data_IF_291738953623
#
_entry.id   IF_291738953623
#
_cell.length_a   1.000
_cell.length_b   1.000
_cell.length_c   1.000
_cell.angle_alpha   90.00
_cell.angle_beta   90.00
_cell.angle_gamma   90.00
#
_symmetry.space_group_name_H-M   'P 1'
#
loop_
_entity.id
_entity.type
_entity.pdbx_description
1 polymer ?
#
# COMPACT_ATOMS: atom_id res chain seq x y z
N UNK A 1 18.59 -9.77 16.46
CA UNK A 1 17.42 -8.88 16.77
C UNK A 1 16.47 -9.44 17.41
N UNK A 2 15.83 -10.09 17.05
CA UNK A 2 14.90 -10.88 17.41
C UNK A 2 14.90 -12.05 18.25
N UNK A 3 15.83 -12.73 18.17
CA UNK A 3 16.44 -13.90 19.11
C UNK A 3 16.69 -13.22 20.73
N UNK A 4 17.58 -11.93 20.36
CA UNK A 4 18.25 -11.17 21.59
C UNK A 4 16.90 -10.28 21.92
N UNK A 5 15.30 -10.60 21.85
CA UNK A 5 14.08 -9.73 22.12
C UNK A 5 14.41 -8.49 21.85
N UNK A 6 15.05 -7.77 20.81
CA UNK A 6 14.77 -6.34 21.38
C UNK A 6 13.78 -5.74 19.78
N UNK A 7 13.19 -6.98 18.93
CA UNK A 7 12.02 -6.39 18.30
C UNK A 7 11.17 -7.68 18.04
N UNK A 8 9.90 -7.54 17.62
CA UNK A 8 8.92 -8.52 18.04
C UNK A 8 8.73 -9.63 16.61
N UNK A 9 8.83 -8.61 15.39
CA UNK A 9 8.65 -9.23 14.02
C UNK A 9 10.01 -8.44 13.09
N UNK A 10 9.69 -9.29 11.80
CA UNK A 10 10.49 -8.73 10.91
C UNK A 10 9.69 -8.23 9.95
N UNK A 11 9.55 -7.27 8.79
CA UNK A 11 8.66 -6.63 7.60
C UNK A 11 10.08 -6.23 6.63
N UNK A 12 9.03 -6.13 5.29
CA UNK A 12 9.90 -5.01 4.28
C UNK A 12 8.86 -4.18 4.05
N UNK A 13 9.56 -3.18 3.08
CA UNK A 13 8.90 -2.48 2.66
C UNK A 13 9.57 -1.27 1.32
N UNK A 14 8.25 -1.18 0.53
CA UNK A 14 9.45 -0.62 -1.00
C UNK A 14 9.79 -1.97 -2.10
N UNK A 15 9.64 -3.45 -1.43
CA UNK A 15 10.46 -3.87 -2.14
C UNK A 15 9.75 -4.78 -3.49
N UNK A 16 10.00 -4.88 -4.67
CA UNK A 16 8.85 -5.67 -5.61
C UNK A 16 8.72 -7.13 -5.16
N UNK A 17 7.53 -7.81 -5.89
CA UNK A 17 7.27 -8.81 -5.25
C UNK A 17 8.21 -9.71 -5.14
N UNK A 18 9.15 -10.53 -6.34
CA UNK A 18 9.93 -11.22 -6.85
C UNK A 18 11.11 -10.97 -5.71
N UNK A 19 11.78 -9.91 -4.85
CA UNK A 19 12.82 -9.89 -4.31
C UNK A 19 11.98 -9.76 -2.35
N UNK A 20 10.88 -9.76 -2.20
CA UNK A 20 10.16 -9.91 -1.14
C UNK A 20 9.99 -11.79 -1.07
N UNK A 21 10.11 -12.64 -2.15
CA UNK A 21 10.03 -14.10 -2.10
C UNK A 21 10.95 -14.39 -1.83
N UNK A 22 12.20 -13.79 -2.54
CA UNK A 22 13.78 -14.69 -2.51
C UNK A 22 13.89 -14.44 -0.84
N UNK A 23 13.78 -13.15 -0.43
CA UNK A 23 13.86 -13.35 1.18
C UNK A 23 13.19 -13.95 2.11
N UNK A 24 11.97 -13.71 1.89
CA UNK A 24 10.68 -14.84 2.74
C UNK A 24 11.10 -16.01 2.67
N UNK A 25 11.56 -16.90 1.15
CA UNK A 25 12.39 -18.13 1.34
C UNK A 25 13.83 -18.28 1.93
N UNK A 26 14.27 -17.15 2.52
CA UNK A 26 15.22 -17.33 3.60
C UNK A 26 14.85 -17.18 5.06
N UNK A 27 14.26 -16.27 4.88
CA UNK A 27 14.20 -15.69 6.85
C UNK A 27 12.30 -15.14 6.52
N UNK A 28 12.01 -15.80 7.88
CA UNK A 28 10.67 -15.31 8.94
C UNK A 28 10.76 -13.99 8.38
N UNK A 29 9.68 -13.28 8.01
CA UNK A 29 8.86 -12.28 7.52
C UNK A 29 7.22 -12.55 8.37
N UNK A 30 6.85 -11.01 8.98
CA UNK A 30 5.24 -11.20 9.25
C UNK A 30 4.77 -10.12 8.23
N UNK A 31 5.18 -9.34 8.12
CA UNK A 31 4.45 -8.69 7.02
C UNK A 31 5.37 -7.69 6.17
N UNK A 32 4.37 -7.18 5.19
CA UNK A 32 4.85 -6.22 3.91
C UNK A 32 4.22 -4.98 3.85
N UNK A 33 5.02 -3.95 3.71
CA UNK A 33 3.85 -2.96 4.02
C UNK A 33 4.52 -1.94 2.47
N UNK A 34 3.17 -1.41 1.85
CA UNK A 34 3.17 -1.33 0.38
C UNK A 34 1.94 0.21 0.22
N UNK A 35 2.23 0.48 -0.86
CA UNK A 35 1.48 1.46 -1.36
C UNK A 35 0.51 1.04 -1.93
N UNK A 36 -1.23 1.79 -1.66
CA UNK A 36 -1.85 1.20 -2.40
C UNK A 36 -3.14 2.44 -1.81
N UNK A 37 -3.79 2.53 -2.50
CA UNK A 37 -5.13 3.26 -3.15
C UNK A 37 -5.82 3.58 -4.12
N UNK A 38 -6.51 3.83 -4.29
CA UNK A 38 -7.67 4.17 -5.56
C UNK A 38 -6.91 4.21 -6.68
N UNK A 39 -5.81 5.65 -6.77
CA UNK A 39 -4.85 5.57 -7.65
C UNK A 39 -3.82 4.73 -8.14
N UNK A 40 -3.27 4.59 -6.83
CA UNK A 40 -2.01 3.33 -7.25
C UNK A 40 -2.15 2.15 -7.17
N UNK A 41 -2.57 0.91 -7.73
CA UNK A 41 -3.11 -0.24 -7.62
C UNK A 41 -1.76 -1.32 -8.22
N UNK A 42 -0.73 -0.86 -8.26
CA UNK A 42 -0.10 -1.66 -9.02
C UNK A 42 0.17 -2.81 -8.02
N UNK A 43 0.38 -3.03 -6.70
CA UNK A 43 0.10 -4.21 -5.58
C UNK A 43 -0.84 -5.53 -5.96
N UNK A 44 -2.20 -5.13 -6.79
CA UNK A 44 -2.88 -5.68 -7.18
C UNK A 44 -2.57 -6.75 -7.94
N UNK A 45 -1.37 -6.85 -9.10
CA UNK A 45 -0.83 -7.74 -9.69
C UNK A 45 -0.35 -8.67 -9.01
N UNK A 46 0.91 -8.98 -8.33
CA UNK A 46 1.69 -9.78 -7.94
C UNK A 46 1.67 -10.03 -6.25
N UNK A 47 1.83 -8.94 -5.43
CA UNK A 47 1.69 -8.97 -3.94
C UNK A 47 0.52 -9.39 -3.23
N UNK A 48 -1.04 -9.41 -3.58
CA UNK A 48 -2.12 -10.44 -2.95
C UNK A 48 -1.42 -11.49 -3.45
N UNK A 49 -1.11 -12.26 -4.16
CA UNK A 49 -0.74 -13.91 -4.17
C UNK A 49 0.14 -14.08 -3.65
N UNK A 50 1.43 -13.32 -3.92
CA UNK A 50 2.88 -13.50 -3.05
C UNK A 50 2.87 -13.49 -1.35
N UNK A 51 2.18 -12.20 -0.80
CA UNK A 51 1.66 -12.28 0.43
C UNK A 51 0.67 -13.55 1.23
N UNK A 52 0.01 -14.15 0.19
CA UNK A 52 -1.01 -15.05 0.52
C UNK A 52 -0.13 -16.40 0.81
N UNK A 53 0.97 -16.71 -0.42
CA UNK A 53 1.73 -17.67 -0.41
C UNK A 53 2.67 -18.14 0.65
N UNK A 54 3.38 -16.55 1.06
CA UNK A 54 4.00 -16.57 2.08
C UNK A 54 3.08 -16.46 3.83
N UNK A 55 1.85 -16.40 3.21
CA UNK A 55 1.06 -16.55 4.95
C UNK A 55 1.68 -14.63 5.81
N UNK A 56 2.26 -13.55 4.78
CA UNK A 56 2.55 -12.39 5.14
C UNK A 56 1.40 -11.59 5.43
N UNK A 57 1.03 -10.84 6.18
CA UNK A 57 -0.08 -10.03 6.72
C UNK A 57 0.48 -8.30 5.43
N UNK A 58 -0.41 -7.93 4.97
CA UNK A 58 -0.22 -6.67 4.36
C UNK A 58 -0.68 -5.18 5.38
N UNK A 59 0.66 -3.89 5.21
CA UNK A 59 -0.06 -3.19 5.97
C UNK A 59 0.09 -2.02 4.41
N UNK A 60 -0.53 -1.09 4.54
CA UNK A 60 -0.87 -0.06 3.42
C UNK A 60 -1.09 0.97 4.20
N UNK A 61 0.29 2.28 2.78
CA UNK A 61 0.69 3.32 3.23
C UNK A 61 -0.23 4.43 2.17
N UNK A 62 -0.22 5.12 2.33
CA UNK A 62 -1.09 6.45 1.16
C UNK A 62 -2.28 6.09 0.72
N UNK A 63 -3.32 5.60 1.93
CA UNK A 63 -4.45 5.09 1.65
C UNK A 63 -5.80 6.55 0.82
N UNK A 64 -5.07 8.08 1.49
CA UNK A 64 -5.79 8.95 0.36
C UNK A 64 -4.85 9.22 -0.59
N UNK A 65 -3.87 8.94 -0.91
CA UNK A 65 -3.18 9.17 -1.92
C UNK A 65 -2.70 10.80 -1.73
N UNK A 66 -2.01 11.27 -0.78
CA UNK A 66 -1.68 12.23 -0.45
C UNK A 66 -3.11 13.17 -0.27
N UNK A 67 -4.00 12.92 -0.50
CA UNK A 67 -5.41 13.66 0.40
C UNK A 67 -5.91 14.13 -1.37
N UNK A 68 -5.78 13.75 -2.67
CA UNK A 68 -6.48 13.10 -3.73
C UNK A 68 -7.51 12.65 -3.54
N UNK A 69 -7.92 11.78 -2.60
CA UNK A 69 -9.05 10.70 -2.27
C UNK A 69 -9.60 11.49 -1.12
N UNK A 70 -9.87 12.31 -0.93
CA UNK A 70 -10.61 13.16 0.49
C UNK A 70 -11.81 14.20 -0.51
N UNK A 71 -10.96 14.58 -1.75
CA UNK A 71 -12.28 15.54 -2.26
C UNK A 71 -11.44 17.09 -2.58
N UNK A 72 -11.01 17.05 -2.06
CA UNK A 72 -10.61 18.28 -1.44
C UNK A 72 -9.91 19.54 -2.35
N UNK A 73 -10.05 18.84 -3.73
CA UNK A 73 -9.21 19.27 -4.87
C UNK A 73 -10.02 19.34 -6.16
N UNK A 74 -11.18 19.19 -5.79
CA UNK A 74 -12.30 19.00 -6.75
C UNK A 74 -13.29 20.74 -7.20
N UNK A 75 -12.48 21.07 -8.51
CA UNK A 75 -13.04 22.36 -8.22
C UNK A 75 -14.41 22.39 -8.45
N UNK A 76 -14.86 23.70 -7.44
CA UNK A 76 -16.27 23.96 -7.56
C UNK A 76 -16.52 24.20 -9.20
N UNK A 77 -16.81 23.95 -10.16
CA UNK A 77 -17.45 24.48 -11.47
C UNK A 77 -18.96 25.19 -10.88
N UNK A 78 -18.37 26.31 -10.56
CA UNK A 78 -19.62 26.76 -10.08
C UNK A 78 -20.13 26.97 -11.58
N UNK A 79 -21.45 26.51 -12.19
CA UNK A 79 -21.80 26.48 -13.53
C UNK A 79 -22.86 28.02 -13.04
N UNK A 80 -21.73 29.23 -13.72
CA UNK A 80 -22.76 30.01 -14.11
C UNK A 80 -23.43 30.02 -15.12
N UNK A 81 -24.50 29.02 -14.93
CA UNK A 81 -25.42 29.25 -15.44
C UNK A 81 -27.27 28.82 -14.82
N UNK A 82 -27.21 30.42 -14.47
CA UNK A 82 -28.03 30.64 -14.20
C UNK A 82 -28.38 32.21 -13.55
N UNK A 83 -28.78 33.10 -14.60
CA UNK A 83 -29.38 34.45 -15.16
C UNK A 83 -29.46 34.58 -16.12
N UNK A 84 -30.79 34.25 -16.76
CA UNK A 84 -31.96 34.46 -17.35
C UNK A 84 -31.76 36.07 -17.45
N UNK A 85 -32.32 35.76 -19.13
CA UNK A 85 -33.14 37.63 -19.92
C UNK A 85 -31.89 37.99 -20.10
#
# INVERSE_FOLDING_TARGET
MVSSGKILYRELTNFPAWKVSTIASAIKLTVIQIEYNLLQRTADREFRSMAEYFGLGTMIYSPLAGGHLTGKYRRRERTDQSEFD
#
